data_IF_728033392969
#
_entry.id   IF_728033392969
#
_cell.length_a   1.000
_cell.length_b   1.000
_cell.length_c   1.000
_cell.angle_alpha   90.00
_cell.angle_beta   90.00
_cell.angle_gamma   90.00
#
_symmetry.space_group_name_H-M   'P 1'
#
loop_
_entity.id
_entity.type
_entity.pdbx_description
1 polymer ?
#
# COMPACT_ATOMS: atom_id res chain seq x y z
N UNK A 1 -5.77 -15.61 15.97
CA UNK A 1 -4.33 -16.59 15.78
C UNK A 1 -4.43 -17.38 14.13
N UNK A 2 -5.48 -17.86 14.36
CA UNK A 2 -6.28 -19.42 13.14
C UNK A 2 -6.08 -18.05 12.04
N UNK A 3 -7.16 -16.78 12.14
CA UNK A 3 -7.16 -15.99 11.50
C UNK A 3 -6.34 -15.25 10.80
N UNK A 4 -5.15 -14.80 11.45
CA UNK A 4 -3.85 -14.02 11.02
C UNK A 4 -2.88 -15.21 10.38
N UNK A 5 -3.17 -16.35 10.88
CA UNK A 5 -2.31 -17.64 9.88
C UNK A 5 -2.83 -17.59 8.61
N UNK A 6 -4.18 -17.79 8.66
CA UNK A 6 -4.88 -18.04 7.08
C UNK A 6 -4.90 -16.83 6.21
N UNK A 7 -4.89 -15.13 6.79
CA UNK A 7 -4.78 -14.12 6.33
C UNK A 7 -3.11 -13.63 5.35
N UNK A 8 -2.00 -14.71 6.64
CA UNK A 8 -1.20 -14.40 5.96
C UNK A 8 -0.50 -15.39 5.30
N UNK A 9 -1.04 -16.75 4.86
CA UNK A 9 -1.00 -17.61 4.11
C UNK A 9 -1.19 -17.29 2.50
N UNK A 10 -2.28 -17.03 2.46
CA UNK A 10 -3.33 -16.21 1.80
C UNK A 10 -2.56 -15.05 0.63
N UNK A 11 -2.23 -14.10 1.39
CA UNK A 11 -1.30 -13.02 1.12
C UNK A 11 0.31 -13.46 0.55
N UNK A 12 0.33 -14.53 1.17
CA UNK A 12 1.85 -14.97 0.67
C UNK A 12 1.47 -16.03 -0.77
N UNK A 13 0.52 -16.45 -0.65
CA UNK A 13 -0.01 -16.85 -2.27
C UNK A 13 -0.28 -15.99 -3.35
N UNK A 14 -0.97 -14.90 -2.77
CA UNK A 14 -0.95 -13.61 -3.88
C UNK A 14 0.39 -13.26 -3.69
N UNK A 15 1.56 -12.84 -2.92
CA UNK A 15 2.78 -12.46 -3.42
C UNK A 15 3.37 -13.35 -4.65
N UNK A 16 3.30 -14.69 -4.21
CA UNK A 16 4.29 -15.24 -5.12
C UNK A 16 3.49 -15.82 -6.60
N UNK A 17 1.84 -15.65 -6.68
CA UNK A 17 1.66 -15.13 -7.91
C UNK A 17 2.43 -13.55 -8.90
N UNK A 18 2.38 -12.67 -7.74
CA UNK A 18 3.34 -11.41 -8.52
C UNK A 18 4.77 -11.51 -8.21
N UNK A 19 5.08 -12.71 -7.78
CA UNK A 19 6.98 -13.18 -8.40
C UNK A 19 6.87 -14.02 -9.95
N UNK A 20 5.69 -15.03 -10.15
CA UNK A 20 5.72 -15.00 -11.24
C UNK A 20 5.49 -14.51 -12.29
N UNK A 21 4.46 -13.30 -12.07
CA UNK A 21 4.72 -12.21 -13.04
C UNK A 21 6.19 -11.45 -13.36
N UNK A 22 6.16 -10.81 -12.07
CA UNK A 22 7.50 -10.35 -12.40
C UNK A 22 8.46 -11.10 -12.55
N UNK A 23 9.20 -12.32 -12.93
CA UNK A 23 10.03 -13.25 -13.43
C UNK A 23 9.89 -13.29 -14.49
N UNK A 24 8.70 -13.32 -14.99
CA UNK A 24 8.34 -13.89 -16.47
C UNK A 24 7.87 -12.54 -17.40
N UNK A 25 7.92 -11.36 -16.61
CA UNK A 25 7.76 -9.78 -16.80
C UNK A 25 8.63 -9.06 -16.69
N UNK A 26 10.13 -8.92 -17.35
CA UNK A 26 10.98 -7.83 -16.92
C UNK A 26 10.90 -6.48 -16.99
N UNK A 27 9.95 -6.11 -17.58
CA UNK A 27 9.56 -5.00 -17.68
C UNK A 27 8.85 -4.04 -16.37
N UNK A 28 9.50 -3.17 -15.80
CA UNK A 28 9.05 -2.17 -15.05
C UNK A 28 7.87 -1.53 -14.75
N UNK A 29 7.17 -0.91 -13.59
CA UNK A 29 5.75 -0.30 -13.53
C UNK A 29 4.75 -1.21 -12.96
N UNK A 30 5.01 -2.64 -12.26
CA UNK A 30 4.27 -3.01 -11.75
C UNK A 30 3.37 -3.61 -12.50
N UNK A 31 1.78 -3.76 -11.45
CA UNK A 31 0.41 -4.45 -12.25
C UNK A 31 0.13 -3.51 -13.31
N UNK A 32 0.22 -2.20 -14.02
CA UNK A 32 0.02 -1.56 -14.38
C UNK A 32 0.42 -2.07 -15.66
N UNK A 33 1.96 -2.38 -16.12
CA UNK A 33 2.57 -2.51 -17.28
C UNK A 33 1.86 -4.35 -17.56
N UNK A 34 1.57 -5.17 -16.75
CA UNK A 34 1.03 -6.30 -16.76
C UNK A 34 -0.34 -6.48 -17.37
N UNK A 35 -0.92 -5.78 -17.25
CA UNK A 35 -2.25 -6.00 -17.45
C UNK A 35 -2.11 -4.48 -18.84
N UNK A 36 -2.01 -4.12 -18.63
CA UNK A 36 -1.18 -3.36 -20.16
C UNK A 36 -1.00 -4.12 -21.53
N UNK A 37 0.16 -5.41 -20.59
CA UNK A 37 0.47 -6.27 -22.13
C UNK A 37 -0.45 -7.33 -22.40
N UNK A 38 -1.26 -7.50 -21.01
CA UNK A 38 -2.20 -8.62 -21.46
C UNK A 38 -3.81 -8.59 -21.75
N UNK A 39 -4.43 -7.46 -21.27
CA UNK A 39 -5.48 -6.97 -21.22
C UNK A 39 -5.72 -5.24 -22.41
N UNK A 40 -4.45 -4.56 -22.54
CA UNK A 40 -4.77 -3.79 -23.47
C UNK A 40 -4.93 -2.23 -22.75
N UNK A 41 -4.65 -1.14 -23.69
CA UNK A 41 -4.93 -0.09 -22.67
C UNK A 41 -5.77 0.67 -21.87
N UNK A 42 -6.93 0.35 -22.27
CA UNK A 42 -8.07 0.76 -21.34
C UNK A 42 -7.97 -0.08 -20.00
N UNK A 43 -8.23 -1.26 -19.64
CA UNK A 43 -7.65 -1.55 -18.25
C UNK A 43 -6.75 -0.99 -17.14
N UNK A 44 -5.68 -0.69 -18.36
CA UNK A 44 -4.22 -0.95 -17.76
C UNK A 44 -4.11 1.09 -17.50
N UNK A 45 -5.28 1.73 -18.12
CA UNK A 45 -5.51 3.29 -17.92
C UNK A 45 -6.30 3.40 -16.60
N UNK A 46 -7.43 2.73 -16.96
CA UNK A 46 -8.04 2.15 -15.35
C UNK A 46 -7.50 1.87 -14.04
N UNK A 47 -6.45 1.16 -13.75
CA UNK A 47 -6.00 0.96 -13.29
C UNK A 47 -5.34 2.00 -12.08
N UNK A 48 -4.15 3.10 -13.87
CA UNK A 48 -3.38 3.86 -13.26
C UNK A 48 -4.09 5.19 -12.78
N UNK A 49 -5.58 5.32 -13.14
CA UNK A 49 -6.64 6.59 -12.90
C UNK A 49 -6.57 6.52 -11.49
N UNK A 50 -7.14 5.16 -11.45
CA UNK A 50 -7.63 4.87 -9.78
C UNK A 50 -6.63 4.77 -8.78
N UNK A 51 -5.09 4.44 -8.89
CA UNK A 51 -4.22 4.75 -8.52
C UNK A 51 -3.60 5.95 -8.12
N UNK A 52 -3.68 7.36 -9.04
CA UNK A 52 -2.81 7.93 -9.27
C UNK A 52 -4.31 8.99 -8.24
N UNK A 53 -5.47 9.13 -8.86
CA UNK A 53 -6.32 10.33 -7.86
C UNK A 53 -7.22 9.17 -6.84
N UNK A 54 -7.02 8.45 -6.59
CA UNK A 54 -8.03 7.74 -5.23
C UNK A 54 -7.05 7.20 -4.64
N UNK A 55 -6.25 5.81 -5.06
CA UNK A 55 -5.66 4.87 -3.98
C UNK A 55 -4.68 5.29 -3.34
N UNK A 56 -3.67 5.86 -4.50
CA UNK A 56 -2.44 6.54 -3.58
C UNK A 56 -2.79 7.72 -2.73
N UNK A 57 -3.24 8.87 -2.80
CA UNK A 57 -3.57 9.85 -2.30
C UNK A 57 -3.99 9.82 -1.06
N UNK A 58 -5.42 8.77 -1.00
CA UNK A 58 -5.71 8.73 0.39
C UNK A 58 -4.81 7.40 1.52
N UNK A 59 -4.53 7.05 0.56
CA UNK A 59 -3.47 6.35 1.52
C UNK A 59 -2.23 7.08 2.07
N UNK A 60 -1.93 7.84 1.46
CA UNK A 60 -0.69 8.77 1.93
C UNK A 60 -1.44 9.54 2.85
N UNK A 61 -2.70 10.53 2.78
CA UNK A 61 -3.36 11.26 3.74
C UNK A 61 -3.32 9.84 4.54
N UNK A 62 -4.36 8.81 5.00
CA UNK A 62 -4.50 7.99 6.35
C UNK A 62 -2.77 8.48 6.97
N UNK A 63 -1.92 7.60 6.40
CA UNK A 63 -0.57 7.22 6.90
C UNK A 63 0.37 8.60 8.07
N UNK A 64 -0.01 10.19 7.37
CA UNK A 64 0.17 11.17 7.45
C UNK A 64 -0.78 11.96 8.82
N UNK A 65 -1.73 11.15 8.91
CA UNK A 65 -2.53 11.51 9.84
C UNK A 65 -2.64 10.91 10.73
N UNK A 66 -1.91 8.88 11.07
CA UNK A 66 -1.63 8.63 11.83
C UNK A 66 -0.47 8.59 12.35
N UNK A 67 0.76 9.40 11.65
CA UNK A 67 1.92 9.96 12.05
C UNK A 67 1.54 11.12 13.11
N UNK A 68 0.86 11.77 12.26
CA UNK A 68 0.02 13.25 13.80
C UNK A 68 -0.54 12.97 14.56
N UNK A 69 -1.30 11.75 14.78
CA UNK A 69 -1.97 11.63 16.36
C UNK A 69 -1.61 11.02 17.09
N UNK A 70 -0.21 9.71 16.78
CA UNK A 70 0.44 9.52 17.65
C UNK A 70 1.87 10.51 18.05
N UNK A 71 2.38 11.88 17.11
CA UNK A 71 2.84 12.90 17.21
C UNK A 71 2.40 13.83 18.29
N UNK A 72 1.00 14.00 18.47
CA UNK A 72 0.32 14.43 19.49
C UNK A 72 0.35 13.97 20.95
N UNK A 73 0.27 12.53 21.35
CA UNK A 73 -0.08 12.35 22.11
C UNK A 73 0.76 12.40 23.47
N UNK A 74 2.23 13.27 22.97
CA UNK A 74 2.74 13.90 24.40
C UNK A 74 2.31 14.34 24.84
N UNK A 75 1.85 15.69 24.30
CA UNK A 75 1.22 17.20 24.93
C UNK A 75 -0.09 16.94 25.23
N UNK A 76 -1.19 16.27 24.43
CA UNK A 76 -2.35 15.59 24.38
C UNK A 76 -3.08 14.62 25.38
N UNK A 77 -2.00 13.96 25.72
CA UNK A 77 -2.71 12.33 25.76
C UNK A 77 -2.95 11.77 24.63
N UNK A 78 -4.00 10.42 25.41
CA UNK A 78 -4.33 9.17 24.83
C UNK A 78 -6.00 9.75 24.12
N UNK A 79 -6.50 10.87 24.53
CA UNK A 79 -8.20 11.39 24.20
C UNK A 79 -8.35 11.85 23.14
N UNK A 80 -8.56 11.25 22.24
CA UNK A 80 -8.84 12.01 20.79
C UNK A 80 -9.47 13.14 21.19
N UNK A 81 -10.56 13.54 21.87
CA UNK A 81 -11.20 14.94 22.14
C UNK A 81 -10.43 16.35 22.50
N UNK A 82 -9.52 15.65 23.27
CA UNK A 82 -8.24 16.75 24.09
C UNK A 82 -7.61 17.34 22.58
N UNK A 83 -7.32 16.79 21.16
CA UNK A 83 -6.29 17.31 20.51
C UNK A 83 -7.31 18.15 19.19
N UNK A 84 -6.80 19.31 19.32
CA UNK A 84 -7.21 20.07 18.00
C UNK A 84 -7.03 19.62 16.77
N UNK A 85 -8.60 19.27 15.99
CA UNK A 85 -8.20 18.80 14.68
C UNK A 85 -7.28 19.77 13.48
N UNK A 86 -7.22 20.56 14.01
CA UNK A 86 -6.34 21.93 12.81
C UNK A 86 -4.62 21.28 13.36
N UNK A 87 -4.78 21.01 14.41
CA UNK A 87 -2.74 20.62 14.98
C UNK A 87 -2.55 18.93 14.29
N UNK A 88 -3.28 18.72 14.51
CA UNK A 88 -3.24 17.02 13.55
C UNK A 88 -2.95 17.40 11.94
N UNK A 89 -3.92 17.73 11.71
CA UNK A 89 -4.07 18.11 9.81
C UNK A 89 -2.89 19.30 9.46
N UNK A 90 -2.10 20.02 10.24
CA UNK A 90 -0.78 20.63 9.88
C UNK A 90 0.27 19.88 9.97
N UNK A 91 0.36 19.21 11.30
CA UNK A 91 1.38 17.80 11.12
C UNK A 91 1.39 16.97 10.09
N UNK A 92 0.23 16.62 9.90
CA UNK A 92 -0.15 15.71 9.00
C UNK A 92 0.32 16.09 7.73
N UNK A 93 -0.13 17.48 7.05
CA UNK A 93 0.70 17.76 5.93
C UNK A 93 2.23 18.50 5.88
N UNK A 94 2.69 18.81 6.92
CA UNK A 94 4.19 18.98 7.20
C UNK A 94 4.85 17.98 7.06
N UNK A 95 4.22 16.44 7.47
CA UNK A 95 5.01 15.14 7.42
C UNK A 95 5.21 14.58 6.13
N UNK A 96 3.39 14.80 5.28
CA UNK A 96 3.62 14.37 4.08
C UNK A 96 4.13 15.60 3.48
N UNK A 97 4.50 16.75 3.16
CA UNK A 97 5.48 17.27 2.55
C UNK A 97 7.10 17.40 2.72
N UNK A 98 7.49 17.01 3.77
CA UNK A 98 8.70 16.29 4.06
C UNK A 98 9.18 15.29 3.64
N UNK A 99 7.85 14.31 3.80
CA UNK A 99 8.21 12.94 2.92
C UNK A 99 8.34 13.03 0.96
N UNK A 100 7.21 13.50 0.54
CA UNK A 100 7.46 13.99 -0.84
C UNK A 100 8.73 14.85 -0.90
N UNK A 101 9.47 15.90 -0.35
CA UNK A 101 10.28 16.41 -0.55
C UNK A 101 11.79 15.81 -1.00
N UNK A 102 11.90 15.15 0.60
CA UNK A 102 12.88 13.84 0.47
C UNK A 102 12.95 13.38 -0.50
N UNK A 103 11.94 12.82 -1.10
CA UNK A 103 11.65 11.79 -2.51
C UNK A 103 12.03 12.53 -3.62
N UNK A 104 12.02 14.15 -3.58
CA UNK A 104 12.47 14.78 -4.81
C UNK A 104 13.80 14.70 -4.70
N UNK A 105 14.37 14.70 -3.87
CA UNK A 105 16.08 15.26 -3.61
C UNK A 105 16.74 14.32 -4.27
N UNK A 106 16.28 12.86 -3.65
CA UNK A 106 17.54 11.65 -3.44
C UNK A 106 17.03 10.83 -3.18
N UNK A 107 17.05 9.53 -4.18
CA UNK A 107 16.46 8.35 -4.19
C UNK A 107 17.68 7.71 -3.11
N UNK A 108 19.07 7.96 -3.19
CA UNK A 108 19.59 7.55 -1.84
C UNK A 108 19.41 7.71 -0.42
N UNK A 109 19.10 9.09 0.06
CA UNK A 109 18.34 9.40 1.18
C UNK A 109 17.18 8.69 1.43
N UNK A 110 15.72 8.07 0.46
CA UNK A 110 14.64 7.92 0.87
C UNK A 110 14.96 6.53 0.91
N UNK A 111 15.65 5.96 0.27
CA UNK A 111 16.11 4.64 0.69
C UNK A 111 16.70 4.21 1.99
N UNK A 112 17.80 5.13 2.83
CA UNK A 112 18.52 5.05 3.80
C UNK A 112 17.24 5.52 4.93
N UNK A 113 16.71 6.19 4.68
CA UNK A 113 15.47 6.81 6.03
C UNK A 113 14.15 5.04 5.86
N UNK A 114 13.99 4.83 4.52
CA UNK A 114 13.29 3.65 4.23
C UNK A 114 13.63 2.55 5.44
N UNK A 115 15.22 1.96 5.39
CA UNK A 115 16.10 1.38 5.85
C UNK A 115 15.74 1.38 7.56
N UNK A 116 16.29 2.64 7.87
CA UNK A 116 16.31 3.59 9.57
C UNK A 116 14.49 3.54 9.73
N UNK A 117 13.51 3.21 8.80
CA UNK A 117 11.99 3.36 9.71
C UNK A 117 11.95 1.80 9.71
N UNK A 118 12.40 0.55 8.72
CA UNK A 118 12.06 -0.79 8.96
C UNK A 118 12.53 -0.91 9.96
N UNK A 119 13.63 -0.50 10.64
CA UNK A 119 14.59 -0.88 11.73
C UNK A 119 14.04 -0.57 12.75
N UNK A 120 13.60 0.55 12.77
CA UNK A 120 12.48 1.15 14.27
C UNK A 120 11.63 0.53 14.30
N UNK A 121 10.28 0.00 13.43
CA UNK A 121 9.06 -0.50 13.43
C UNK A 121 9.79 -1.92 13.72
N UNK A 122 10.65 -2.75 13.54
CA UNK A 122 11.38 -4.14 14.22
C UNK A 122 11.42 -4.34 15.16
N UNK A 123 12.22 -3.07 15.98
CA UNK A 123 12.68 -2.89 17.10
C UNK A 123 11.47 -2.78 18.20
N UNK A 124 10.45 -1.64 17.75
CA UNK A 124 9.23 -1.30 18.28
C UNK A 124 8.27 -2.55 18.68
N UNK A 125 8.26 -3.90 17.63
CA UNK A 125 7.89 -4.95 18.01
C UNK A 125 8.26 -5.89 18.64
N UNK A 126 9.92 -5.89 18.69
CA UNK A 126 10.45 -7.05 19.42
C UNK A 126 9.98 -6.33 21.21
N UNK A 127 10.54 -5.03 20.81
CA UNK A 127 10.05 -4.46 23.02
C UNK A 127 8.75 -5.07 23.32
N UNK A 128 7.82 -5.38 22.22
CA UNK A 128 6.46 -5.20 22.63
C UNK A 128 6.75 -7.04 22.91
N UNK A 129 7.04 -7.98 21.93
CA UNK A 129 7.08 -9.26 21.75
C UNK A 129 8.17 -10.09 23.31
N UNK A 130 9.02 -9.34 23.56
CA UNK A 130 9.60 -9.50 24.42
C UNK A 130 8.75 -9.59 25.78
N UNK A 131 8.49 -8.01 26.25
CA UNK A 131 7.88 -7.79 27.22
C UNK A 131 6.47 -8.41 27.35
N UNK A 132 5.81 -9.22 26.58
CA UNK A 132 4.59 -9.55 26.32
C UNK A 132 5.07 -11.33 26.83
N UNK A 133 5.98 -12.08 26.33
CA UNK A 133 7.31 -13.05 26.42
C UNK A 133 7.19 -12.71 28.18
N UNK A 134 8.10 -11.89 28.55
CA UNK A 134 8.21 -11.76 30.20
C UNK A 134 7.08 -11.56 31.08
N UNK A 135 6.04 -11.25 30.60
CA UNK A 135 4.47 -11.51 31.37
C UNK A 135 4.08 -12.65 31.08
N UNK A 136 4.38 -13.34 30.18
CA UNK A 136 3.76 -15.20 29.85
C UNK A 136 4.40 -15.71 31.00
N UNK A 137 5.77 -15.79 31.31
CA UNK A 137 6.53 -16.52 32.09
C UNK A 137 6.25 -15.66 33.21
N UNK A 138 6.06 -14.81 33.65
CA UNK A 138 5.40 -14.21 35.23
C UNK A 138 4.29 -14.70 35.60
N UNK A 139 3.99 -15.85 34.56
CA UNK A 139 2.39 -16.67 34.60
C UNK A 139 1.13 -15.41 34.52
N UNK A 140 1.37 -14.79 33.83
CA UNK A 140 0.01 -14.06 33.24
C UNK A 140 -0.24 -14.48 32.08
N UNK A 141 -0.87 -15.75 32.37
CA UNK A 141 -1.61 -16.08 31.05
C UNK A 141 -3.30 -16.57 31.10
N UNK A 142 -3.95 -15.93 31.77
CA UNK A 142 -5.71 -16.02 32.51
C UNK A 142 -6.44 -15.71 31.25
N UNK A 143 -5.93 -14.70 30.48
CA UNK A 143 -6.25 -13.96 29.12
C UNK A 143 -5.88 -14.97 27.61
N UNK A 144 -5.02 -16.08 28.01
CA UNK A 144 -4.60 -16.59 26.85
C UNK A 144 -5.33 -18.17 27.00
N UNK A 145 -5.92 -18.47 28.69
CA UNK A 145 -6.71 -19.60 28.64
C UNK A 145 -8.17 -19.75 27.72
N UNK A 146 -8.76 -20.50 28.12
CA UNK A 146 -10.39 -20.96 26.68
C UNK A 146 -10.44 -19.23 26.32
N UNK A 147 -9.31 -19.63 25.20
CA UNK A 147 -9.21 -18.38 23.59
C UNK A 147 -10.45 -18.83 22.65
N UNK A 148 -11.36 -19.97 22.91
CA UNK A 148 -12.17 -20.34 21.75
C UNK A 148 -14.29 -20.23 22.92
N UNK A 149 -13.61 -20.20 24.15
CA UNK A 149 -15.04 -19.62 24.50
C UNK A 149 -16.24 -18.31 24.11
N UNK A 150 -17.13 -18.56 23.47
CA UNK A 150 -17.47 -17.46 22.92
C UNK A 150 -17.60 -17.04 21.69
N UNK A 151 -16.78 -18.12 20.77
CA UNK A 151 -16.76 -18.28 19.69
C UNK A 151 -17.62 -18.28 18.61
N UNK A 152 -18.31 -17.12 17.74
CA UNK A 152 -19.29 -17.37 17.02
C UNK A 152 -18.37 -17.15 15.51
N UNK A 153 -18.40 -18.10 14.53
CA UNK A 153 -18.39 -18.04 13.23
C UNK A 153 -19.72 -17.60 12.76
N UNK A 154 -19.74 -16.35 12.40
CA UNK A 154 -21.18 -15.55 11.87
C UNK A 154 -20.86 -15.37 10.22
N UNK A 155 -21.58 -15.62 9.67
CA UNK A 155 -21.16 -15.67 7.83
C UNK A 155 -21.22 -13.71 8.10
N UNK A 156 -21.28 -12.94 8.52
CA UNK A 156 -21.31 -11.78 8.68
C UNK A 156 -20.09 -11.30 8.91
N UNK A 157 -19.99 -12.00 10.65
CA UNK A 157 -18.58 -11.28 10.80
C UNK A 157 -17.13 -11.77 10.40
N UNK A 158 -17.07 -12.69 9.75
CA UNK A 158 -15.94 -13.43 9.39
C UNK A 158 -15.44 -13.13 7.86
N UNK A 159 -16.15 -12.78 6.97
CA UNK A 159 -15.55 -12.05 5.88
C UNK A 159 -14.81 -10.55 6.51
N UNK A 160 -15.32 -9.99 7.34
CA UNK A 160 -14.76 -8.66 7.45
C UNK A 160 -13.81 -8.48 8.57
N UNK A 161 -13.75 -9.84 9.47
CA UNK A 161 -12.21 -9.91 10.15
C UNK A 161 -11.19 -10.48 9.38
N UNK A 162 -11.61 -11.38 8.36
CA UNK A 162 -10.64 -11.70 7.21
C UNK A 162 -10.19 -9.94 6.20
N UNK A 163 -10.92 -9.85 6.17
CA UNK A 163 -10.32 -8.26 5.50
C UNK A 163 -9.83 -7.51 6.01
N UNK A 164 -10.03 -7.29 7.15
CA UNK A 164 -9.12 -6.67 8.14
C UNK A 164 -7.62 -7.25 8.24
N UNK A 165 -7.55 -8.48 8.45
CA UNK A 165 -6.68 -9.46 8.55
C UNK A 165 -5.70 -8.99 7.52
N UNK A 166 -5.88 -9.63 6.28
CA UNK A 166 -5.25 -9.29 4.91
C UNK A 166 -5.08 -7.93 4.53
N UNK A 167 -5.82 -6.99 5.17
CA UNK A 167 -5.22 -5.48 4.94
C UNK A 167 -3.83 -5.16 5.79
N UNK A 168 -3.80 -5.90 6.64
CA UNK A 168 -2.74 -5.60 7.58
C UNK A 168 -1.16 -6.62 6.86
N UNK A 169 -1.37 -7.75 6.08
CA UNK A 169 -0.32 -8.27 5.31
C UNK A 169 -0.29 -7.60 3.92
N UNK A 170 -1.34 -6.28 3.23
CA UNK A 170 -1.16 -5.77 2.23
C UNK A 170 0.22 -4.79 2.23
N UNK A 171 0.76 -4.63 0.62
CA UNK A 171 1.88 -4.19 0.36
C UNK A 171 3.00 -4.83 -0.27
N UNK A 172 2.56 -6.07 -0.69
CA UNK A 172 3.72 -7.13 -0.99
C UNK A 172 3.55 -7.01 -2.76
N UNK A 173 2.82 -6.27 -3.00
CA UNK A 173 2.82 -5.93 -4.49
C UNK A 173 3.71 -4.69 -4.98
N UNK A 174 4.27 -3.85 -4.26
CA UNK A 174 5.21 -3.07 -4.60
C UNK A 174 6.43 -3.50 -4.96
N UNK A 175 6.79 -4.57 -4.67
CA UNK A 175 8.49 -5.36 -5.40
C UNK A 175 8.03 -5.39 -7.25
N UNK A 176 7.49 -5.14 -7.22
CA UNK A 176 6.83 -5.09 -9.12
C UNK A 176 7.16 -4.04 -9.52
N UNK A 177 7.42 -2.87 -8.96
CA UNK A 177 7.97 -1.60 -9.19
C UNK A 177 8.79 -1.00 -9.73
N UNK A 178 9.74 -2.22 -8.42
CA UNK A 178 11.13 -2.08 -8.48
C UNK A 178 11.63 -3.25 -9.11
N UNK A 179 11.43 -3.36 -9.77
CA UNK A 179 11.89 -5.02 -10.57
C UNK A 179 13.50 -4.90 -10.85
N UNK A 180 13.54 -3.84 -12.01
CA UNK A 180 14.43 -3.46 -12.63
C UNK A 180 15.62 -3.24 -12.19
N UNK A 181 15.79 -2.49 -10.52
CA UNK A 181 16.39 -2.48 -9.95
C UNK A 181 17.34 -3.71 -9.07
N UNK A 182 16.48 -4.89 -9.21
CA UNK A 182 16.93 -6.23 -8.52
C UNK A 182 17.65 -6.35 -9.28
N UNK A 183 19.41 -7.15 -8.71
CA UNK A 183 20.44 -8.00 -9.03
C UNK A 183 19.66 -9.43 -9.53
N UNK A 184 19.72 -10.10 -10.34
CA UNK A 184 19.64 -10.96 -10.71
C UNK A 184 17.99 -11.43 -10.38
N UNK A 185 16.61 -10.79 -10.68
CA UNK A 185 15.67 -11.36 -10.15
C UNK A 185 15.11 -12.64 -9.96
N UNK A 186 15.33 -13.07 -11.08
CA UNK A 186 14.43 -14.40 -11.18
C UNK A 186 14.67 -15.29 -9.78
N UNK A 187 15.94 -15.18 -9.27
CA UNK A 187 16.67 -15.52 -7.72
C UNK A 187 16.15 -15.08 -6.78
N UNK A 188 16.46 -13.59 -6.87
CA UNK A 188 16.20 -12.80 -5.55
C UNK A 188 14.73 -12.40 -5.16
N UNK A 189 14.33 -11.85 -5.70
CA UNK A 189 12.55 -11.98 -5.73
C UNK A 189 12.05 -12.97 -5.66
N UNK A 190 12.08 -14.03 -6.09
CA UNK A 190 11.33 -15.72 -5.43
C UNK A 190 12.07 -15.47 -2.97
N UNK A 191 13.11 -15.36 -3.26
CA UNK A 191 13.46 -15.76 -1.92
C UNK A 191 13.07 -14.72 -1.42
N UNK A 192 13.39 -13.18 -1.18
CA UNK A 192 12.63 -11.91 -0.80
C UNK A 192 11.41 -12.39 0.08
N UNK A 193 10.49 -12.72 -1.32
CA UNK A 193 9.30 -12.59 -0.79
C UNK A 193 8.49 -13.54 0.02
N UNK A 194 9.15 -15.21 -0.30
CA UNK A 194 9.00 -15.86 0.88
C UNK A 194 9.68 -15.95 2.52
N UNK A 195 10.83 -15.26 2.37
CA UNK A 195 11.34 -14.65 3.66
C UNK A 195 10.84 -13.69 4.27
N UNK A 196 10.56 -12.45 3.93
CA UNK A 196 9.67 -11.50 4.00
C UNK A 196 8.38 -11.74 4.65
N UNK A 197 7.35 -12.75 3.55
CA UNK A 197 6.12 -13.09 4.01
C UNK A 197 5.91 -14.18 5.28
N UNK A 198 6.85 -14.89 5.47
CA UNK A 198 7.38 -15.96 6.58
C UNK A 198 7.69 -15.20 7.92
N UNK A 199 8.28 -14.01 7.56
CA UNK A 199 8.82 -13.49 8.97
C UNK A 199 7.67 -12.61 9.47
N UNK A 200 6.91 -11.64 8.52
CA UNK A 200 5.76 -11.08 8.78
C UNK A 200 4.76 -12.05 9.31
N UNK A 201 4.47 -13.19 8.57
CA UNK A 201 2.73 -13.72 9.91
C UNK A 201 3.71 -14.28 11.20
N UNK A 202 5.30 -14.89 10.80
CA UNK A 202 5.33 -15.18 12.76
C UNK A 202 6.03 -13.61 13.38
N UNK A 203 6.02 -12.63 13.42
CA UNK A 203 5.99 -11.64 14.17
C UNK A 203 4.68 -10.93 14.56
N UNK A 204 3.94 -11.43 13.50
CA UNK A 204 2.43 -10.73 13.67
C UNK A 204 1.57 -11.97 14.77
N UNK A 205 2.43 -13.15 14.49
CA UNK A 205 1.19 -13.72 15.50
C UNK A 205 2.23 -14.04 16.95
N UNK A 206 3.23 -13.61 17.04
CA UNK A 206 3.91 -13.12 18.08
C UNK A 206 4.10 -12.24 18.78
N UNK A 207 3.34 -10.62 18.24
CA UNK A 207 2.96 -9.98 18.51
C UNK A 207 1.65 -9.94 18.86
N UNK A 208 0.12 -9.97 18.34
CA UNK A 208 -0.99 -10.70 18.98
C UNK A 208 -1.00 -11.52 20.29
N UNK A 209 0.10 -12.06 20.54
CA UNK A 209 0.33 -13.27 21.93
C UNK A 209 0.66 -12.31 22.29
N UNK A 210 1.55 -11.46 22.30
CA UNK A 210 1.93 -10.11 23.03
C UNK A 210 1.26 -9.31 23.96
N UNK A 211 0.32 -8.95 23.07
CA UNK A 211 -0.78 -8.48 23.12
C UNK A 211 -2.14 -8.69 24.58
N UNK A 212 -2.51 -10.19 24.45
CA UNK A 212 -3.26 -10.92 25.07
C UNK A 212 -2.46 -11.57 26.21
N UNK A 213 -1.03 -11.73 26.56
CA UNK A 213 -0.58 -11.67 27.57
C UNK A 213 -0.89 -10.52 28.62
N UNK A 214 -1.05 -9.56 28.32
CA UNK A 214 -1.95 -8.57 29.24
C UNK A 214 -2.67 -7.47 29.02
N UNK A 215 -3.49 -7.16 28.00
CA UNK A 215 -4.74 -6.87 27.46
C UNK A 215 -5.93 -7.98 27.41
N UNK A 216 -7.09 -7.85 28.00
CA UNK A 216 -8.59 -8.76 28.07
C UNK A 216 -8.67 -8.24 26.48
N UNK A 217 -9.73 -9.13 26.10
CA UNK A 217 -10.42 -9.34 24.54
C UNK A 217 -11.06 -7.45 24.51
N UNK A 218 -11.88 -7.90 26.13
CA UNK A 218 -13.02 -6.51 25.32
C UNK A 218 -11.74 -4.92 25.96
N UNK A 219 -10.66 -4.70 26.45
CA UNK A 219 -10.30 -3.84 26.04
C UNK A 219 -9.60 -3.65 25.09
N UNK A 220 -9.03 -4.80 24.08
CA UNK A 220 -8.71 -4.55 22.90
C UNK A 220 -9.48 -3.88 21.70
N UNK A 221 -10.95 -4.42 22.32
CA UNK A 221 -12.16 -4.42 21.46
C UNK A 221 -12.48 -2.82 21.66
N UNK A 222 -12.75 -1.94 22.63
CA UNK A 222 -12.72 -0.97 23.06
C UNK A 222 -11.41 0.25 22.99
N UNK A 223 -10.63 -0.38 22.25
CA UNK A 223 -9.19 0.61 22.17
C UNK A 223 -9.11 0.94 20.81
N UNK A 224 -8.68 2.19 20.60
CA UNK A 224 -8.65 2.67 19.38
C UNK A 224 -7.14 2.62 19.37
N UNK A 225 -6.47 2.48 20.20
CA UNK A 225 -4.72 2.53 19.83
C UNK A 225 -4.17 1.20 20.68
N UNK A 226 -4.53 -0.01 20.49
CA UNK A 226 -4.35 -1.10 21.02
C UNK A 226 -2.31 -0.92 21.26
N UNK A 227 -1.93 -0.35 20.84
CA UNK A 227 -0.25 -0.85 21.15
C UNK A 227 -0.10 0.24 22.20
N UNK A 228 -0.59 1.86 22.01
CA UNK A 228 -0.56 2.61 23.17
C UNK A 228 -0.73 2.16 24.36
N UNK A 229 -2.17 1.51 24.61
CA UNK A 229 -2.67 0.70 25.80
C UNK A 229 -1.98 -0.14 26.18
N UNK A 230 -0.92 -1.00 25.75
CA UNK A 230 0.20 -1.88 25.78
C UNK A 230 1.19 -1.42 26.62
N UNK A 231 1.68 -0.13 25.76
CA UNK A 231 3.03 0.27 26.63
C UNK A 231 2.70 1.31 27.78
N UNK A 232 1.45 1.41 28.15
CA UNK A 232 0.65 2.54 29.35
C UNK A 232 0.59 1.38 30.17
N UNK A 233 0.32 -0.05 29.72
CA UNK A 233 0.53 -0.70 30.91
C UNK A 233 1.59 -1.77 31.24
N UNK A 234 2.30 -2.14 30.44
CA UNK A 234 3.25 -2.86 30.22
C UNK A 234 4.48 -1.95 30.88
N UNK A 235 4.96 -0.52 30.07
CA UNK A 235 5.96 -0.11 30.63
C UNK A 235 5.85 1.22 31.10
N UNK A 236 4.77 1.25 31.38
CA UNK A 236 4.58 2.66 32.33
C UNK A 236 5.11 3.97 32.18
N UNK A 237 6.24 4.73 32.83
CA UNK A 237 6.68 5.70 32.05
C UNK A 237 7.37 4.84 31.07
N UNK A 238 7.45 4.11 30.53
CA UNK A 238 8.47 4.08 29.19
C UNK A 238 7.34 3.72 27.69
N UNK A 239 6.07 4.44 28.32
CA UNK A 239 5.32 3.98 27.06
C UNK A 239 5.44 5.04 26.12
N UNK A 240 6.29 6.01 26.12
CA UNK A 240 6.36 7.13 25.37
C UNK A 240 7.37 6.36 23.84
N UNK A 241 8.27 5.44 23.91
CA UNK A 241 8.80 4.55 22.98
C UNK A 241 7.72 3.79 22.05
N UNK A 242 6.55 3.19 22.49
CA UNK A 242 5.58 2.76 21.89
C UNK A 242 5.21 3.86 20.47
N UNK A 243 4.35 4.67 21.46
CA UNK A 243 3.91 6.19 20.21
C UNK A 243 4.89 6.49 19.26
N UNK A 244 6.06 6.25 19.55
CA UNK A 244 7.25 7.21 18.76
C UNK A 244 7.66 5.97 17.42
N UNK A 245 7.56 4.48 17.94
CA UNK A 245 7.83 3.63 17.08
C UNK A 245 6.58 3.17 16.14
N UNK A 246 5.65 3.07 16.48
CA UNK A 246 4.15 3.58 16.01
C UNK A 246 4.42 4.93 14.63
N UNK A 247 4.46 5.97 15.24
CA UNK A 247 4.52 6.79 14.74
C UNK A 247 5.53 7.06 13.21
N UNK A 248 7.07 6.35 13.89
CA UNK A 248 8.03 5.62 12.51
C UNK A 248 7.74 5.00 11.57
N UNK A 249 7.33 3.63 11.99
CA UNK A 249 6.04 2.98 11.28
C UNK A 249 5.08 3.28 10.05
N UNK A 250 4.65 3.83 11.22
CA UNK A 250 3.38 5.11 9.88
C UNK A 250 4.27 5.91 8.80
N UNK A 251 5.42 6.79 9.11
CA UNK A 251 6.48 7.41 8.33
C UNK A 251 7.07 6.40 7.06
N UNK A 252 7.57 5.45 7.63
CA UNK A 252 8.20 4.45 7.01
C UNK A 252 7.19 3.95 6.05
N UNK A 253 5.74 3.68 6.30
CA UNK A 253 4.47 2.93 5.17
C UNK A 253 4.18 4.17 4.31
N UNK A 254 4.34 5.58 4.31
CA UNK A 254 3.95 6.32 3.88
C UNK A 254 5.10 6.86 2.70
N UNK A 255 6.64 6.62 3.06
CA UNK A 255 7.64 7.28 2.39
C UNK A 255 7.59 5.86 1.25
N UNK A 256 7.71 4.38 1.65
CA UNK A 256 7.98 3.52 0.82
C UNK A 256 6.68 3.48 -0.36
N UNK A 257 5.41 4.11 0.21
CA UNK A 257 4.07 4.05 -0.67
C UNK A 257 4.21 5.27 -1.69
N UNK A 258 5.15 6.38 -1.58
CA UNK A 258 5.18 7.41 -2.27
C UNK A 258 6.60 6.88 -3.49
N UNK A 259 7.35 6.39 -2.48
CA UNK A 259 9.01 5.38 -3.56
C UNK A 259 8.52 3.94 -4.32
N UNK A 260 7.56 3.77 -4.18
CA UNK A 260 7.30 2.84 -4.81
C UNK A 260 6.09 3.47 -5.87
N UNK A 261 5.16 4.35 -6.05
CA UNK A 261 4.19 4.55 -6.98
C UNK A 261 4.61 5.40 -7.98
N UNK A 262 5.09 6.80 -7.67
CA UNK A 262 6.16 7.66 -8.35
C UNK A 262 6.47 6.86 -10.09
N UNK A 263 7.33 5.42 -9.33
CA UNK A 263 7.94 5.00 -10.72
C UNK A 263 6.79 3.77 -11.43
N UNK A 264 5.61 3.95 -10.89
CA UNK A 264 4.00 3.49 -11.85
C UNK A 264 3.69 4.61 -12.36
N UNK A 265 3.68 5.58 -11.93
CA UNK A 265 2.96 6.68 -12.58
C UNK A 265 4.09 7.03 -13.95
N UNK A 266 5.66 6.93 -13.76
CA UNK A 266 6.33 7.61 -14.66
C UNK A 266 6.04 6.54 -16.11
N UNK A 267 6.53 5.11 -15.50
CA UNK A 267 5.82 4.33 -16.50
C UNK A 267 5.18 4.25 -17.54
N UNK A 268 3.89 4.89 -16.47
CA UNK A 268 2.29 4.92 -17.26
C UNK A 268 2.85 6.39 -18.48
N UNK A 269 3.15 6.94 -18.11
CA UNK A 269 3.52 7.92 -19.01
C UNK A 269 4.32 7.91 -19.65
N UNK A 270 5.18 7.43 -19.69
CA UNK A 270 6.20 6.90 -21.05
C UNK A 270 5.36 5.56 -22.31
N UNK A 271 4.96 5.13 -21.53
CA UNK A 271 3.56 4.00 -22.51
C UNK A 271 2.53 4.92 -23.26
N UNK A 272 2.39 6.55 -23.03
CA UNK A 272 1.37 7.21 -23.11
C UNK A 272 0.51 7.91 -22.76
N UNK A 273 -0.10 6.96 -21.65
CA UNK A 273 -1.52 6.71 -21.08
C UNK A 273 -1.52 7.91 -19.80
N UNK A 274 -0.55 8.44 -19.54
CA UNK A 274 -0.18 9.40 -18.70
C UNK A 274 0.28 10.93 -19.34
N UNK A 275 -0.10 11.92 -18.56
CA UNK A 275 0.55 13.28 -19.83
C UNK A 275 1.99 13.24 -19.55
N UNK A 276 3.20 13.56 -20.32
CA UNK A 276 3.91 13.36 -20.64
C UNK A 276 4.88 13.95 -19.46
N UNK A 277 4.80 14.91 -19.05
CA UNK A 277 5.95 15.88 -18.32
C UNK A 277 5.78 14.91 -16.92
N UNK A 278 4.62 13.95 -16.77
CA UNK A 278 5.11 13.24 -15.65
C UNK A 278 6.34 11.68 -15.88
N UNK A 279 6.56 11.25 -17.02
CA UNK A 279 7.65 10.95 -17.12
C UNK A 279 9.26 11.29 -17.55
N UNK A 280 9.28 12.42 -17.14
CA UNK A 280 10.61 13.75 -16.85
C UNK A 280 11.30 13.40 -15.80
N UNK A 281 12.50 13.19 -16.00
CA UNK A 281 13.58 13.37 -14.98
C UNK A 281 14.45 14.48 -14.48
N UNK A 282 14.62 15.11 -12.89
CA UNK A 282 15.25 16.28 -12.63
C UNK A 282 16.53 15.54 -13.05
N UNK A 283 17.65 16.76 -13.93
CA UNK A 283 18.65 16.98 -14.30
C UNK A 283 19.95 16.65 -13.10
N UNK A 284 19.57 17.23 -12.18
CA UNK A 284 20.39 17.00 -10.71
C UNK A 284 20.37 15.49 -10.26
N UNK A 285 19.08 15.81 -9.36
CA UNK A 285 18.80 14.85 -8.75
C UNK A 285 18.66 13.03 -9.30
N UNK A 286 18.27 13.34 -10.70
CA UNK A 286 18.03 12.01 -10.93
C UNK A 286 16.24 11.39 -10.84
N UNK A 287 15.29 12.27 -10.35
CA UNK A 287 14.24 11.77 -9.85
C UNK A 287 13.29 12.04 -10.69
N UNK A 288 12.25 11.60 -10.20
CA UNK A 288 10.70 11.77 -11.11
C UNK A 288 9.85 13.17 -10.68
N UNK A 289 10.85 14.34 -10.12
CA UNK A 289 9.77 15.01 -9.36
C UNK A 289 8.30 15.49 -9.65
N UNK A 290 8.26 15.68 -11.38
CA UNK A 290 6.26 15.92 -11.85
C UNK A 290 6.07 14.66 -11.18
N UNK A 291 6.30 13.41 -11.19
CA UNK A 291 5.33 12.87 -11.03
C UNK A 291 5.23 12.74 -9.52
N UNK A 292 6.12 12.84 -8.91
CA UNK A 292 6.15 12.87 -7.19
C UNK A 292 5.14 14.19 -6.68
N UNK A 293 5.43 15.27 -7.61
CA UNK A 293 4.57 16.70 -7.43
C UNK A 293 3.31 16.60 -8.10
N UNK A 294 2.90 15.55 -8.64
CA UNK A 294 1.15 15.89 -9.20
C UNK A 294 0.61 15.39 -7.87
N UNK A 295 1.07 13.92 -7.30
CA UNK A 295 0.66 13.76 -6.14
C UNK A 295 0.05 13.93 -4.76
N UNK A 296 1.20 14.99 -4.95
CA UNK A 296 1.05 15.86 -3.49
C UNK A 296 -0.69 16.82 -3.20
N UNK A 297 -0.63 17.75 -4.28
CA UNK A 297 -1.97 18.15 -4.00
C UNK A 297 -3.20 17.48 -3.71
N UNK A 298 -3.38 16.03 -4.41
CA UNK A 298 -4.49 15.43 -4.60
C UNK A 298 -4.36 14.46 -2.36
N UNK A 299 -2.88 14.71 -1.80
CA UNK A 299 -3.08 13.86 -0.62
C UNK A 299 -3.83 14.88 0.36
N UNK A 300 -3.09 15.89 -0.01
CA UNK A 300 -3.90 17.30 0.69
C UNK A 300 -4.84 17.70 0.53
N UNK A 301 -5.39 17.20 -0.11
CA UNK A 301 -6.82 17.28 -0.36
C UNK A 301 -8.04 16.62 0.26
N UNK A 302 -7.16 15.16 0.44
CA UNK A 302 -7.65 14.01 1.31
C UNK A 302 -7.45 14.32 2.79
N UNK A 303 -6.43 15.35 3.13
CA UNK A 303 -5.84 15.41 4.48
C UNK A 303 -7.34 16.22 4.91
N UNK A 304 -7.69 17.06 4.04
CA UNK A 304 -8.50 18.41 4.44
C UNK A 304 -9.98 17.92 4.57
N UNK A 305 -10.48 17.13 3.65
CA UNK A 305 -12.18 16.46 3.90
C UNK A 305 -12.05 15.46 5.14
N UNK A 306 -11.05 14.65 5.41
CA UNK A 306 -11.08 14.64 6.93
C UNK A 306 -11.65 13.05 7.28
N UNK A 307 -12.02 12.65 6.69
CA UNK A 307 -12.82 10.82 7.09
C UNK A 307 -11.84 10.06 6.32
N UNK A 308 -10.51 9.64 6.52
CA UNK A 308 -9.80 9.12 6.22
C UNK A 308 -9.51 7.09 6.22
N UNK A 309 -10.59 7.25 7.25
CA UNK A 309 -11.21 5.77 7.66
C UNK A 309 -12.29 4.97 6.74
N UNK A 310 -13.35 6.01 5.97
CA UNK A 310 -14.07 6.10 5.46
C UNK A 310 -13.55 5.31 3.93
N UNK A 311 -12.05 6.77 3.68
CA UNK A 311 -11.60 6.65 2.12
C UNK A 311 -11.03 4.94 2.05
N UNK A 312 -10.59 4.40 3.13
CA UNK A 312 -10.28 2.93 2.84
C UNK A 312 -11.00 2.08 2.29
N UNK A 313 -12.56 2.27 2.94
CA UNK A 313 -13.48 1.42 2.91
C UNK A 313 -13.19 1.07 1.50
N UNK A 314 -13.52 2.71 0.95
CA UNK A 314 -13.81 2.46 -0.95
C UNK A 314 -12.90 2.41 -1.75
N UNK A 315 -11.72 2.25 -0.99
CA UNK A 315 -10.16 2.04 -2.27
C UNK A 315 -9.98 0.66 -2.12
N UNK A 316 -9.86 0.01 -0.75
CA UNK A 316 -9.35 -1.34 -0.78
C UNK A 316 -10.39 -2.42 -1.77
N UNK A 317 -11.39 -1.55 -2.20
CA UNK A 317 -12.36 -2.79 -2.58
C UNK A 317 -11.68 -2.99 -4.40
N UNK A 318 -11.68 -1.78 -4.75
CA UNK A 318 -10.68 -1.13 -6.11
C UNK A 318 -9.61 -2.13 -6.10
N UNK A 319 -8.59 -2.11 -5.59
CA UNK A 319 -7.30 -2.33 -5.08
C UNK A 319 -7.62 -3.78 -4.92
N UNK A 320 -8.41 -4.81 -4.05
CA UNK A 320 -8.68 -6.25 -4.70
C UNK A 320 -8.94 -6.81 -6.07
N UNK A 321 -9.78 -5.44 -7.09
CA UNK A 321 -10.45 -5.89 -7.89
C UNK A 321 -9.34 -5.89 -8.80
N UNK A 322 -8.12 -5.05 -9.25
CA UNK A 322 -7.10 -4.56 -9.63
C UNK A 322 -6.11 -5.80 -9.54
N UNK A 323 -6.05 -6.41 -8.17
CA UNK A 323 -5.27 -7.39 -7.58
C UNK A 323 -5.61 -8.81 -8.18
N UNK A 324 -6.81 -9.29 -8.12
CA UNK A 324 -7.42 -10.26 -8.66
C UNK A 324 -7.49 -9.88 -10.47
N UNK A 325 -7.65 -9.46 -10.99
CA UNK A 325 -7.29 -9.18 -12.10
C UNK A 325 -6.00 -9.14 -13.06
N UNK A 326 -5.25 -8.64 -12.29
CA UNK A 326 -4.02 -9.03 -12.20
C UNK A 326 -3.43 -10.66 -12.25
N UNK A 327 -3.83 -11.02 -11.32
CA UNK A 327 -3.54 -12.81 -11.31
C UNK A 327 -4.02 -13.77 -11.69
N UNK A 328 -5.81 -12.97 -12.25
CA UNK A 328 -6.36 -13.94 -13.20
C UNK A 328 -4.92 -13.99 -14.99
N UNK A 329 -4.41 -12.82 -15.23
CA UNK A 329 -2.59 -12.94 -16.40
C UNK A 329 -2.68 -14.01 -16.20
N UNK A 330 -2.15 -14.71 -15.38
CA UNK A 330 -1.64 -15.86 -14.67
C UNK A 330 -2.14 -17.60 -15.52
N UNK A 331 -3.52 -17.62 -15.01
CA UNK A 331 -3.88 -18.91 -16.05
C UNK A 331 -4.29 -18.69 -17.16
N UNK A 332 -4.79 -17.14 -17.56
CA UNK A 332 -4.42 -17.35 -19.26
C UNK A 332 -3.56 -16.57 -19.57
N UNK A 333 -2.47 -16.69 -19.62
CA UNK A 333 -0.99 -16.84 -19.86
C UNK A 333 -0.91 -18.30 -20.36
N UNK A 334 -1.27 -18.96 -19.12
CA UNK A 334 -0.29 -20.80 -19.32
C UNK A 334 -1.38 -21.06 -20.45
N UNK A 335 -2.51 -20.41 -20.56
CA UNK A 335 -3.52 -20.88 -21.96
C UNK A 335 -2.83 -20.28 -23.23
N UNK A 336 -2.59 -18.98 -23.74
CA UNK A 336 -2.02 -18.86 -24.65
C UNK A 336 -1.12 -18.37 -24.75
N UNK A 337 -0.15 -18.93 -23.67
CA UNK A 337 1.36 -18.57 -24.30
C UNK A 337 2.21 -20.00 -23.46
N UNK A 338 1.78 -20.58 -24.10
CA UNK A 338 2.26 -22.05 -22.72
C UNK A 338 3.74 -22.32 -22.97
N UNK A 339 4.68 -21.75 -23.71
CA UNK A 339 6.10 -21.73 -24.31
C UNK A 339 7.13 -20.50 -23.75
N UNK A 340 6.08 -19.29 -23.07
CA UNK A 340 7.37 -18.66 -22.24
C UNK A 340 7.67 -19.13 -21.31
N UNK A 341 8.71 -18.41 -21.10
CA UNK A 341 9.91 -18.62 -20.67
C UNK A 341 9.35 -18.45 -18.99
N UNK A 342 9.44 -19.14 -17.86
CA UNK A 342 8.51 -18.51 -16.37
C UNK A 342 9.88 -19.11 -15.56
N UNK A 343 10.89 -18.33 -15.02
CA UNK A 343 11.96 -18.29 -14.12
C UNK A 343 11.11 -18.75 -12.52
N UNK A 344 10.11 -18.83 -11.67
CA UNK A 344 9.15 -19.24 -11.00
C UNK A 344 7.96 -19.72 -11.63
N UNK A 345 7.54 -20.62 -11.00
CA UNK A 345 6.37 -21.32 -11.59
C UNK A 345 5.49 -21.70 -10.06
N UNK A 346 4.29 -20.91 -10.16
CA UNK A 346 3.44 -21.00 -8.56
C UNK A 346 2.71 -22.10 -9.26
N UNK A 347 2.32 -23.12 -8.38
CA UNK A 347 1.18 -24.02 -8.91
C UNK A 347 -0.38 -23.33 -9.07
N UNK A 348 -0.87 -23.46 -10.65
CA UNK A 348 -2.48 -23.48 -10.73
C UNK A 348 -3.24 -23.49 -9.87
N UNK A 349 -3.27 -24.42 -9.11
CA UNK A 349 -4.35 -24.35 -7.89
C UNK A 349 -4.59 -23.55 -6.36
N UNK A 350 -3.25 -23.05 -6.74
CA UNK A 350 -3.10 -22.19 -5.68
C UNK A 350 -3.50 -20.40 -6.00
N UNK A 351 -3.05 -20.44 -7.41
CA UNK A 351 -3.91 -19.07 -8.45
C UNK A 351 -5.08 -18.86 -8.01
N UNK A 352 -5.55 -20.05 -8.48
CA UNK A 352 -7.35 -20.36 -8.52
C UNK A 352 -8.19 -20.17 -7.33
N UNK A 353 -7.27 -20.61 -5.91
CA UNK A 353 -7.84 -20.77 -4.81
C UNK A 353 -7.73 -19.09 -4.53
N UNK A 354 -6.53 -18.39 -4.72
CA UNK A 354 -6.40 -16.61 -4.65
C UNK A 354 -8.00 -16.04 -5.38
N UNK A 355 -7.55 -16.43 -6.38
CA UNK A 355 -8.67 -15.58 -7.08
C UNK A 355 -9.84 -16.17 -6.76
N UNK A 356 -10.54 -16.91 -6.90
CA UNK A 356 -11.94 -17.50 -5.74
C UNK A 356 -12.04 -16.68 -4.55
N UNK A 357 -10.77 -16.62 -3.73
CA UNK A 357 -10.66 -15.98 -2.62
C UNK A 357 -10.72 -14.69 -2.37
N UNK A 358 -10.56 -13.69 -3.37
CA UNK A 358 -10.57 -12.43 -3.40
C UNK A 358 -11.82 -12.29 -4.59
N UNK A 359 -12.55 -12.91 -5.00
CA UNK A 359 -14.21 -12.82 -5.51
C UNK A 359 -14.55 -12.56 -4.10
N UNK A 360 -14.91 -13.76 -3.59
CA UNK A 360 -15.47 -14.03 -2.41
C UNK A 360 -15.28 -12.73 -1.30
N UNK A 361 -14.14 -12.38 -1.27
CA UNK A 361 -13.80 -10.67 -0.19
C UNK A 361 -14.57 -9.82 -1.62
N UNK A 362 -14.84 -9.67 -2.19
CA UNK A 362 -14.93 -8.51 -3.30
C UNK A 362 -16.83 -8.38 -3.07
N UNK A 363 -17.29 -9.61 -3.34
CA UNK A 363 -18.84 -10.42 -3.24
C UNK A 363 -19.42 -9.76 -1.57
N UNK A 364 -18.48 -10.48 -0.55
CA UNK A 364 -19.05 -9.82 0.44
C UNK A 364 -18.37 -8.61 0.95
N UNK A 365 -18.14 -7.49 0.94
CA UNK A 365 -17.38 -5.94 0.74
C UNK A 365 -19.34 -5.40 0.01
N UNK A 366 -18.98 -5.95 -1.46
CA UNK A 366 -20.15 -5.49 -1.87
C UNK A 366 -21.50 -5.63 -0.88
N UNK A 367 -21.59 -6.98 -0.50
CA UNK A 367 -23.27 -7.07 0.70
C UNK A 367 -22.83 -6.18 1.87
N UNK A 368 -21.49 -5.95 2.62
CA UNK A 368 -21.68 -5.50 3.88
C UNK A 368 -21.57 -3.66 3.67
N UNK A 369 -20.88 -3.58 2.64
CA UNK A 369 -20.80 -2.05 2.20
C UNK A 369 -21.38 -1.42 0.87
N UNK A 370 -22.54 -1.93 0.32
CA UNK A 370 -22.85 -1.64 -0.71
C UNK A 370 -22.67 -0.27 -1.40
N UNK A 371 -23.26 0.66 -0.44
CA UNK A 371 -22.93 1.99 -0.95
C UNK A 371 -20.99 2.15 -1.37
N UNK A 372 -20.18 1.96 -0.49
CA UNK A 372 -18.82 2.08 -0.85
C UNK A 372 -18.39 1.68 -1.69
N UNK A 373 -18.75 0.23 -2.15
CA UNK A 373 -18.64 -0.70 -3.69
C UNK A 373 -19.57 0.29 -4.47
N UNK A 374 -20.73 0.22 -4.67
CA UNK A 374 -21.00 1.15 -6.15
C UNK A 374 -20.23 2.45 -6.16
N UNK A 375 -19.80 3.58 -5.17
CA UNK A 375 -18.97 4.54 -5.48
C UNK A 375 -17.79 3.96 -5.88
N UNK A 376 -16.89 3.45 -5.18
CA UNK A 376 -15.58 2.89 -6.41
C UNK A 376 -15.73 2.53 -7.56
N UNK A 377 -16.72 1.57 -7.93
CA UNK A 377 -17.29 1.15 -8.94
C UNK A 377 -17.19 3.29 -9.90
N UNK A 378 -18.35 3.79 -9.55
CA UNK A 378 -18.48 4.39 -10.56
C UNK A 378 -17.24 5.61 -10.48
N UNK A 379 -16.57 5.75 -9.52
CA UNK A 379 -15.13 6.43 -10.20
C UNK A 379 -14.21 5.87 -10.53
N UNK A 380 -13.92 4.63 -10.48
CA UNK A 380 -13.54 3.85 -11.97
C UNK A 380 -13.68 4.19 -13.24
N UNK A 381 -15.02 3.56 -13.27
CA UNK A 381 -15.73 3.74 -14.81
C UNK A 381 -15.26 5.22 -15.21
N UNK A 382 -15.77 6.51 -14.02
CA UNK A 382 -15.44 7.76 -14.76
C UNK A 382 -13.94 8.37 -15.39
N UNK A 383 -13.20 6.87 -15.43
CA UNK A 383 -11.97 7.32 -15.87
C UNK A 383 -12.05 6.62 -17.77
N UNK A 384 -12.75 5.98 -17.99
CA UNK A 384 -13.52 5.59 -19.21
C UNK A 384 -13.50 7.04 -19.77
N UNK A 385 -14.35 7.88 -19.71
CA UNK A 385 -14.46 9.13 -20.54
C UNK A 385 -13.23 9.56 -20.92
N UNK A 386 -12.61 10.48 -19.93
CA UNK A 386 -11.27 10.74 -19.75
C UNK A 386 -10.15 10.45 -20.44
N UNK A 387 -9.94 8.37 -20.63
CA UNK A 387 -9.17 7.95 -21.51
C UNK A 387 -9.40 8.15 -22.55
N UNK A 388 -10.99 8.14 -23.51
CA UNK A 388 -11.11 8.48 -24.28
C UNK A 388 -10.80 10.05 -25.23
N UNK A 389 -11.09 10.74 -24.27
CA UNK A 389 -10.75 12.22 -24.53
C UNK A 389 -9.39 12.10 -24.62
N UNK A 390 -8.53 11.99 -23.46
CA UNK A 390 -6.86 12.13 -23.15
C UNK A 390 -6.24 11.45 -24.29
N UNK A 391 -6.56 9.83 -24.62
CA UNK A 391 -5.69 9.01 -25.16
C UNK A 391 -6.07 8.65 -26.28
N UNK A 392 -7.05 8.10 -26.15
CA UNK A 392 -7.77 7.44 -27.43
C UNK A 392 -7.64 8.63 -28.53
N UNK A 393 -8.32 9.52 -28.52
CA UNK A 393 -8.13 10.76 -29.39
C UNK A 393 -6.89 10.98 -30.22
N UNK A 394 -6.52 11.20 -31.01
CA UNK A 394 -5.18 11.24 -31.36
C UNK A 394 -5.05 12.23 -32.30
N UNK A 395 -6.43 12.73 -33.72
CA UNK A 395 -6.39 13.93 -34.08
C UNK A 395 -7.08 15.15 -33.37
N UNK A 396 -6.35 15.35 -32.18
CA UNK A 396 -6.12 16.92 -31.55
C UNK A 396 -6.57 17.85 -32.23
N UNK A 397 -7.46 18.48 -32.02
CA UNK A 397 -6.98 19.95 -33.01
C UNK A 397 -6.33 20.63 -32.67
N UNK A 398 -5.16 21.89 -33.48
CA UNK A 398 -3.81 22.17 -33.54
C UNK A 398 -4.27 22.79 -31.96
N UNK A 399 -4.68 23.78 -31.68
CA UNK A 399 -4.63 24.87 -30.74
C UNK A 399 -4.30 23.64 -29.33
N UNK A 400 -5.41 22.72 -28.92
CA UNK A 400 -5.01 22.01 -27.39
C UNK A 400 -3.82 21.05 -27.98
N UNK A 401 -3.25 20.65 -29.25
CA UNK A 401 -1.77 20.05 -29.09
C UNK A 401 -0.71 21.24 -28.91
N UNK A 402 -0.73 22.31 -28.68
CA UNK A 402 -0.17 23.42 -28.19
C UNK A 402 -0.24 24.01 -26.79
N UNK A 403 -1.43 23.43 -26.82
CA UNK A 403 -1.59 23.87 -24.94
C UNK A 403 -0.43 22.92 -24.19
N UNK A 404 -1.05 21.60 -25.25
CA UNK A 404 -0.26 20.35 -24.09
C UNK A 404 1.30 20.71 -24.18
N UNK A 405 2.11 20.92 -25.24
CA UNK A 405 3.19 21.04 -25.63
C UNK A 405 3.68 22.61 -24.47
N UNK A 406 3.16 23.36 -24.50
CA UNK A 406 3.03 24.77 -23.87
C UNK A 406 2.83 24.20 -22.14
N UNK A 407 2.22 23.05 -21.84
CA UNK A 407 2.32 22.17 -20.19
C UNK A 407 3.46 21.72 -19.78
N UNK A 408 3.99 20.96 -21.15
CA UNK A 408 4.97 20.52 -20.50
C UNK A 408 6.11 20.87 -21.00
N UNK A 409 6.64 22.19 -21.56
CA UNK A 409 7.54 23.22 -21.33
C UNK A 409 7.58 23.86 -20.25
N UNK A 410 6.47 24.36 -19.76
CA UNK A 410 6.55 24.80 -18.42
C UNK A 410 6.75 24.01 -17.62
N UNK A 411 6.13 22.66 -17.63
CA UNK A 411 6.50 21.60 -16.05
C UNK A 411 8.20 21.37 -16.70
N UNK A 412 8.39 21.12 -17.50
CA UNK A 412 10.13 21.24 -17.89
C UNK A 412 10.91 22.23 -17.67
N UNK A 413 10.61 23.50 -17.61
CA UNK A 413 11.25 24.43 -17.06
C UNK A 413 11.47 24.90 -15.51
N UNK A 414 10.11 24.25 -15.04
CA UNK A 414 9.60 24.65 -13.61
C UNK A 414 10.48 23.90 -12.53
N UNK A 415 10.76 22.67 -12.99
CA UNK A 415 11.10 21.40 -12.43
C UNK A 415 12.46 21.18 -12.71
N UNK A 416 13.02 22.00 -13.87
CA UNK A 416 14.43 21.65 -14.58
C UNK A 416 14.50 20.10 -14.64
N UNK A 417 13.57 19.53 -15.65
CA UNK A 417 13.51 17.96 -15.86
C UNK A 417 14.07 17.79 -17.21
N UNK A 418 14.41 16.66 -17.55
CA UNK A 418 14.43 16.68 -18.98
C UNK A 418 13.44 15.33 -19.02
N UNK A 419 13.36 14.98 -20.78
CA UNK A 419 12.54 13.51 -21.15
C UNK A 419 13.43 12.58 -21.19
N UNK A 420 13.04 11.47 -20.84
CA UNK A 420 14.37 10.09 -21.18
C UNK A 420 14.60 10.37 -22.19
N UNK A 421 16.22 10.03 -23.05
CA UNK A 421 16.16 10.00 -24.49
C UNK A 421 16.42 8.66 -25.11
N UNK A 422 16.26 7.22 -24.15
CA UNK A 422 16.36 6.32 -24.52
C UNK A 422 15.24 5.40 -23.71
N UNK A 423 14.57 4.86 -24.71
CA UNK A 423 13.76 2.88 -24.29
C UNK A 423 14.61 2.44 -23.99
N UNK A 424 14.93 2.42 -22.22
CA UNK A 424 15.10 1.33 -21.59
C UNK A 424 14.40 0.22 -21.44
N UNK A 425 14.32 -1.48 -22.79
CA UNK A 425 14.03 -2.53 -22.79
C UNK A 425 15.18 -3.54 -22.04
#
# INVERSE_FOLDING_TARGET
>A
MILWTFCGLISMVGALCYVELITSYTKSGGEFTFILDAFGPVPAFLRMWTLLFLIGPSSNAVQALTVANYLTVPFFGCDEVSVPRNAVVLIAICVLFLTFFINCISVKWTARLQVFYTVAKIVGLIILIVTGLVFILKGNVSNLRNTFEGAEISITKFPLAVYSGIFAYSGWDYISSMTEEVKQPEKTIPRSVVISMSTVIVIYLLANIGYFSLLTPQEVLSSDAVAADFGTKALGDWSWLIWLFVALSAAGNLNGAVFGRTRTFFVAAREGLLPEFLSMIHINHLTPIPAIAISLPFSMLFILVGDALILIKYLTFIDWFFSAFTIAIIPYYRWKYPNMRRPFKIPLPLTIIFILFTLFIMVMTCYTQPFYSFMGVIATLAGVPIYYLCVWWTNKPPWLINVILKVNLFFQKFFFAIRQEEKTY
#
